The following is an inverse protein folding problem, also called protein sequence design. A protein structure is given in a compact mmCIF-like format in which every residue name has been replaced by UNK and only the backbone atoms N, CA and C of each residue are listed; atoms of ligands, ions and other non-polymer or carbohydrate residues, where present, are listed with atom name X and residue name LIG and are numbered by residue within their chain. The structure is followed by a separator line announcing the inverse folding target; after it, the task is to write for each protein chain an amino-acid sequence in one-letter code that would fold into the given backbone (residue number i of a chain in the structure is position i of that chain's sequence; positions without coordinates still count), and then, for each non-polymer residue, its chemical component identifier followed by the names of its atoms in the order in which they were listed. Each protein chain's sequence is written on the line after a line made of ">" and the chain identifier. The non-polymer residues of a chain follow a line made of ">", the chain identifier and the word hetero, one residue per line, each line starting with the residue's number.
data_IF_329449308143
#
_entry.id   IF_329449308143
#
_cell.length_a   1.000
_cell.length_b   1.000
_cell.length_c   1.000
_cell.angle_alpha   90.00
_cell.angle_beta   90.00
_cell.angle_gamma   90.00
#
_symmetry.space_group_name_H-M   'P 1'
#
loop_
_entity.id
_entity.type
_entity.pdbx_description
1 polymer ?
#
# COMPACT_ATOMS: atom_id res chain seq x y z
N UNK A 1 3.87 4.64 57.29
CA UNK A 1 5.29 5.25 56.44
C UNK A 1 5.05 4.44 55.27
N UNK A 2 5.44 3.75 55.29
CA UNK A 2 5.62 2.46 53.78
C UNK A 2 4.42 2.29 53.10
N UNK A 3 3.27 2.01 53.65
CA UNK A 3 2.20 2.40 52.84
C UNK A 3 1.53 3.46 51.75
N UNK A 4 2.25 4.74 52.12
CA UNK A 4 2.12 6.00 51.40
C UNK A 4 3.23 5.81 50.15
N UNK A 5 4.45 5.59 50.39
CA UNK A 5 5.22 5.61 49.35
C UNK A 5 5.21 4.11 48.90
N UNK A 6 4.60 2.73 48.76
CA UNK A 6 4.43 1.67 47.62
C UNK A 6 2.59 2.63 46.77
N UNK A 7 1.86 3.39 47.68
CA UNK A 7 0.91 3.71 46.75
C UNK A 7 0.94 5.02 45.69
N UNK A 8 2.03 5.87 46.32
CA UNK A 8 3.15 6.87 45.41
C UNK A 8 3.72 6.01 44.21
N UNK A 9 4.78 5.04 44.64
CA UNK A 9 5.16 4.24 43.57
C UNK A 9 4.43 3.89 42.71
N UNK A 10 3.21 3.40 43.05
CA UNK A 10 1.58 2.51 42.19
C UNK A 10 1.48 3.63 41.17
N UNK A 11 1.13 4.34 41.46
CA UNK A 11 0.90 5.87 41.20
C UNK A 11 1.45 5.83 39.71
N UNK A 12 2.60 6.25 39.94
CA UNK A 12 4.10 6.43 38.93
C UNK A 12 4.12 5.38 37.90
N UNK A 13 4.23 4.52 38.14
CA UNK A 13 3.90 2.83 37.30
C UNK A 13 2.63 3.10 36.57
N UNK A 14 1.65 2.99 37.29
CA UNK A 14 0.71 3.48 36.15
C UNK A 14 0.23 4.58 35.37
N UNK A 15 1.02 5.73 36.03
CA UNK A 15 1.24 7.12 34.80
C UNK A 15 2.09 6.45 33.57
N UNK A 16 3.09 5.97 33.89
CA UNK A 16 4.05 5.41 32.84
C UNK A 16 3.42 4.18 31.82
N UNK A 17 2.69 3.19 32.38
CA UNK A 17 2.11 2.66 32.06
C UNK A 17 0.67 2.93 30.55
N UNK A 18 -0.08 3.98 31.56
CA UNK A 18 -0.96 4.72 30.36
C UNK A 18 -0.31 5.60 29.56
N UNK A 19 0.76 6.66 29.50
CA UNK A 19 1.67 6.82 28.94
C UNK A 19 2.21 5.83 27.79
N UNK A 20 2.90 5.00 27.81
CA UNK A 20 3.07 3.76 27.08
C UNK A 20 1.77 3.62 26.00
N UNK A 21 0.87 3.21 26.52
CA UNK A 21 -0.42 3.18 26.42
C UNK A 21 -1.01 4.45 24.80
N UNK A 22 -0.73 5.25 25.37
CA UNK A 22 -1.32 6.56 24.42
C UNK A 22 -0.34 7.06 23.52
N UNK A 23 1.19 6.42 23.53
CA UNK A 23 2.28 6.42 22.83
C UNK A 23 1.94 5.29 21.32
N UNK A 24 1.90 4.45 21.96
CA UNK A 24 1.44 2.89 21.02
C UNK A 24 0.11 3.30 20.48
N UNK A 25 -0.84 4.27 20.88
CA UNK A 25 -2.10 4.38 20.07
C UNK A 25 -1.99 5.76 19.14
N UNK A 26 -0.80 6.55 19.17
CA UNK A 26 -0.54 7.41 18.58
C UNK A 26 -0.22 6.87 17.30
N UNK A 27 0.86 6.12 17.58
CA UNK A 27 1.79 4.84 16.17
C UNK A 27 0.68 4.49 15.76
N UNK A 28 -0.46 3.75 16.32
CA UNK A 28 -1.32 2.93 15.48
C UNK A 28 -1.91 4.04 14.53
N UNK A 29 -2.39 5.30 14.75
CA UNK A 29 -3.31 5.81 14.29
C UNK A 29 -2.52 6.21 13.28
N UNK A 30 -1.29 6.89 13.47
CA UNK A 30 -0.02 7.24 12.37
C UNK A 30 -0.24 6.47 11.10
N UNK A 31 0.30 5.51 12.02
CA UNK A 31 0.23 4.01 10.93
C UNK A 31 -1.00 3.81 9.41
N UNK A 32 -2.06 3.61 10.47
CA UNK A 32 -2.99 3.28 9.61
C UNK A 32 -3.59 4.28 8.65
N UNK A 33 -3.43 5.94 9.41
CA UNK A 33 -3.63 6.62 8.34
C UNK A 33 -2.57 7.42 7.51
N UNK A 34 -0.91 6.71 7.53
CA UNK A 34 -0.40 7.17 6.64
C UNK A 34 -0.28 5.62 5.63
N UNK A 35 -1.16 4.94 5.25
CA UNK A 35 -0.91 4.39 4.67
C UNK A 35 -1.61 4.98 3.16
N UNK A 36 -1.16 5.26 1.27
CA UNK A 36 -1.47 5.87 0.83
C UNK A 36 -2.73 4.94 0.26
N UNK A 37 -3.41 6.05 -0.45
CA UNK A 37 -4.83 5.63 -1.62
C UNK A 37 -3.98 4.52 -2.15
N UNK A 38 -4.82 3.95 -2.95
CA UNK A 38 -4.97 3.40 -4.32
C UNK A 38 -4.66 4.79 -5.47
N UNK A 39 -5.28 5.48 -5.70
CA UNK A 39 -4.87 6.55 -6.39
C UNK A 39 -3.65 7.19 -6.27
N UNK A 40 -3.15 7.27 -4.81
CA UNK A 40 -2.20 7.53 -4.69
C UNK A 40 -1.32 6.85 -5.40
N UNK A 41 -1.47 5.75 -4.72
CA UNK A 41 -0.30 4.63 -5.34
C UNK A 41 -0.31 4.32 -7.32
N UNK A 42 -1.51 4.42 -7.32
CA UNK A 42 -1.56 4.54 -9.18
C UNK A 42 -0.73 5.74 -10.08
N UNK A 43 -1.08 7.14 -9.42
CA UNK A 43 -0.43 8.50 -9.36
C UNK A 43 1.22 8.28 -9.32
N UNK A 44 1.85 7.77 -8.43
CA UNK A 44 2.89 7.37 -8.26
C UNK A 44 3.77 6.82 -9.16
N UNK A 45 2.85 5.32 -9.32
CA UNK A 45 3.52 4.44 -10.37
C UNK A 45 3.40 5.19 -11.62
N UNK A 46 2.74 5.97 -12.19
CA UNK A 46 2.08 6.54 -13.32
C UNK A 46 3.54 7.58 -13.45
N UNK A 47 4.07 8.51 -12.52
CA UNK A 47 4.73 9.08 -12.05
C UNK A 47 6.03 8.43 -12.77
N UNK A 48 6.62 7.45 -11.70
CA UNK A 48 7.94 6.68 -11.72
C UNK A 48 7.97 6.31 -13.41
N UNK A 49 6.59 5.60 -13.89
CA UNK A 49 7.19 5.18 -15.43
C UNK A 49 7.30 6.25 -16.37
N UNK A 50 6.85 7.87 -16.35
CA UNK A 50 6.91 8.38 -16.79
C UNK A 50 8.42 9.00 -16.66
N UNK A 51 8.91 9.23 -15.59
CA UNK A 51 10.27 9.61 -15.56
C UNK A 51 11.41 8.34 -15.33
N UNK A 52 10.92 7.45 -15.31
CA UNK A 52 12.19 6.34 -16.02
C UNK A 52 12.67 5.83 -14.45
N UNK A 53 12.09 6.10 -12.98
CA UNK A 53 12.67 5.93 -12.25
C UNK A 53 12.23 4.65 -11.43
N UNK A 54 13.33 3.97 -11.74
CA UNK A 54 13.45 2.43 -11.41
C UNK A 54 12.97 2.15 -9.83
N UNK A 55 13.79 3.21 -9.05
CA UNK A 55 13.64 3.39 -7.67
C UNK A 55 12.36 3.22 -7.02
N UNK A 56 11.21 4.57 -7.07
CA UNK A 56 9.96 4.35 -6.58
C UNK A 56 9.04 3.65 -7.65
N UNK A 57 9.79 2.66 -8.94
CA UNK A 57 9.12 1.41 -9.41
C UNK A 57 8.96 0.31 -8.36
N UNK A 58 10.35 0.10 -7.47
CA UNK A 58 10.70 -1.06 -7.30
C UNK A 58 9.93 -1.17 -5.43
N UNK A 59 9.74 0.54 -4.98
CA UNK A 59 8.69 0.65 -3.52
C UNK A 59 8.05 0.32 -4.20
N UNK A 60 7.07 0.73 -5.04
CA UNK A 60 5.88 0.60 -5.55
C UNK A 60 5.03 -0.87 -5.37
N UNK A 61 5.83 -1.68 -6.54
CA UNK A 61 5.76 -3.01 -7.32
C UNK A 61 5.83 -4.30 -6.72
N UNK A 62 5.00 -4.54 -5.22
CA UNK A 62 5.17 -5.75 -4.57
C UNK A 62 4.77 -6.63 -6.18
N UNK A 63 6.25 -7.98 -5.26
CA UNK A 63 6.26 -9.25 -5.86
C UNK A 63 5.27 -10.23 -5.28
N UNK A 64 4.29 -10.63 -6.11
CA UNK A 64 3.51 -12.25 -5.50
C UNK A 64 3.76 -13.36 -5.64
N UNK A 65 3.44 -14.75 -5.28
CA UNK A 65 3.86 -15.79 -5.48
C UNK A 65 5.32 -16.15 -5.88
N UNK A 66 6.41 -15.87 -5.44
CA UNK A 66 8.25 -16.27 -5.79
C UNK A 66 8.06 -15.46 -6.97
N UNK A 67 7.45 -15.31 -7.70
CA UNK A 67 8.07 -14.08 -9.03
C UNK A 67 9.47 -13.21 -8.60
N UNK A 68 10.22 -12.87 -9.13
CA UNK A 68 10.82 -11.55 -8.74
C UNK A 68 11.14 -10.53 -9.47
N UNK A 69 10.66 -9.41 -9.51
CA UNK A 69 10.66 -8.56 -10.25
C UNK A 69 12.22 -7.76 -10.31
N UNK A 70 12.89 -7.84 -11.34
CA UNK A 70 13.80 -7.17 -11.36
C UNK A 70 14.10 -5.81 -11.82
N UNK A 71 15.53 -5.54 -11.48
CA UNK A 71 15.76 -4.20 -12.44
C UNK A 71 15.53 -3.92 -13.53
N UNK A 72 16.00 -4.78 -14.15
CA UNK A 72 15.49 -5.28 -15.80
C UNK A 72 14.25 -5.04 -16.09
N UNK A 73 13.83 -6.03 -15.89
CA UNK A 73 12.25 -5.74 -16.04
C UNK A 73 11.45 -4.93 -15.76
N UNK A 74 11.66 -4.06 -14.74
CA UNK A 74 11.02 -2.22 -14.60
C UNK A 74 11.75 -1.49 -15.69
N UNK A 75 13.26 -1.36 -15.91
CA UNK A 75 13.53 -0.98 -16.63
C UNK A 75 13.14 -0.63 -18.67
N UNK A 76 12.34 -2.41 -18.63
CA UNK A 76 12.18 -2.83 -20.21
C UNK A 76 10.40 -2.67 -19.88
N UNK A 77 9.88 -2.21 -18.84
CA UNK A 77 8.70 -1.60 -18.40
C UNK A 77 8.95 -0.74 -19.00
N UNK A 78 9.74 0.85 -18.43
CA UNK A 78 9.89 2.27 -18.33
C UNK A 78 10.21 2.57 -20.10
N UNK A 79 10.83 1.97 -20.64
CA UNK A 79 11.50 1.89 -21.74
C UNK A 79 9.87 1.05 -23.04
N UNK A 80 9.59 0.57 -23.03
CA UNK A 80 8.10 0.22 -23.51
C UNK A 80 6.70 1.27 -23.32
N UNK A 81 7.17 1.39 -21.99
CA UNK A 81 5.73 2.62 -21.79
C UNK A 81 6.22 4.03 -22.78
N UNK A 82 7.25 4.65 -22.88
CA UNK A 82 7.67 5.06 -23.52
C UNK A 82 7.70 5.35 -25.28
N UNK A 83 7.51 4.04 -25.68
CA UNK A 83 7.58 3.63 -26.77
C UNK A 83 6.56 4.01 -27.55
N UNK A 84 5.40 3.05 -26.14
CA UNK A 84 4.08 2.85 -26.57
C UNK A 84 3.16 3.51 -25.45
N UNK A 85 2.96 5.27 -25.75
CA UNK A 85 2.94 5.89 -24.27
C UNK A 85 0.95 5.44 -23.88
N UNK A 86 0.18 5.06 -25.06
CA UNK A 86 -1.08 4.78 -25.05
C UNK A 86 -0.97 3.26 -24.10
N UNK A 87 -0.32 2.44 -24.18
CA UNK A 87 -0.01 1.15 -22.77
C UNK A 87 -0.25 1.72 -21.47
N UNK A 88 0.71 2.75 -21.32
CA UNK A 88 0.63 3.25 -20.13
C UNK A 88 -0.53 3.94 -19.60
N UNK A 89 -1.60 4.50 -20.86
CA UNK A 89 -2.72 5.74 -20.15
C UNK A 89 -3.65 4.03 -19.64
N UNK A 90 -3.64 3.10 -21.26
CA UNK A 90 -4.69 2.16 -20.37
C UNK A 90 -4.41 0.78 -19.40
N UNK A 91 -3.11 0.88 -18.93
CA UNK A 91 -2.92 0.24 -17.47
C UNK A 91 -3.43 1.17 -16.15
N UNK A 92 -2.75 2.72 -16.65
CA UNK A 92 -3.30 3.77 -15.60
C UNK A 92 -4.61 4.09 -15.28
N UNK A 93 -5.05 3.47 -16.34
CA UNK A 93 -7.12 3.50 -16.02
C UNK A 93 -7.42 1.89 -15.79
N UNK A 94 -6.92 1.14 -15.82
CA UNK A 94 -7.24 0.05 -15.25
C UNK A 94 -6.67 -0.45 -13.78
N UNK A 95 -5.75 0.48 -13.26
CA UNK A 95 -5.72 0.49 -12.17
C UNK A 95 -6.43 1.55 -11.11
N UNK A 96 -7.21 2.59 -11.76
CA UNK A 96 -7.82 3.33 -11.29
C UNK A 96 -9.15 2.71 -10.98
N UNK A 97 -9.55 2.36 -12.12
CA UNK A 97 -10.66 0.99 -12.10
C UNK A 97 -10.81 -0.04 -11.03
N UNK A 98 -9.84 -0.87 -11.04
CA UNK A 98 -9.66 -1.31 -9.83
C UNK A 98 -9.72 -0.40 -8.43
N UNK A 99 -8.97 0.09 -8.01
CA UNK A 99 -8.84 1.15 -6.81
C UNK A 99 -10.39 1.38 -6.93
N UNK A 100 -10.84 1.73 -7.79
CA UNK A 100 -12.18 2.69 -7.26
C UNK A 100 -13.11 1.07 -6.70
N UNK A 101 -13.18 0.06 -7.30
CA UNK A 101 -14.19 -1.08 -6.31
C UNK A 101 -13.43 -1.33 -5.70
N UNK A 102 -12.32 -1.30 -5.49
CA UNK A 102 -11.47 -1.63 -4.08
C UNK A 102 -11.63 -0.91 -2.86
N UNK A 103 -12.24 0.44 -2.83
CA UNK A 103 -11.81 0.97 -2.22
C UNK A 103 -13.84 1.78 -2.06
N UNK A 104 -14.60 1.53 -2.90
CA UNK A 104 -15.66 2.01 -2.71
C UNK A 104 -17.20 0.75 -2.74
N UNK A 105 -16.99 -0.38 -3.56
CA UNK A 105 -17.91 -1.20 -3.73
C UNK A 105 -17.92 -2.94 -3.28
N UNK A 106 -17.71 -3.02 -2.15
CA UNK A 106 -18.18 -4.16 -1.84
C UNK A 106 -18.83 -5.40 -2.52
N UNK A 107 -19.94 -4.74 -3.27
CA UNK A 107 -20.72 -5.06 -3.40
C UNK A 107 -20.60 -5.82 -4.88
N UNK A 108 -19.81 -4.51 -6.30
CA UNK A 108 -19.23 -5.00 -6.75
C UNK A 108 -18.31 -6.11 -6.95
N UNK A 109 -17.00 -5.65 -6.25
CA UNK A 109 -16.45 -7.23 -5.69
C UNK A 109 -16.93 -8.27 -5.41
N UNK A 110 -18.14 -8.49 -4.45
CA UNK A 110 -18.94 -9.62 -4.92
C UNK A 110 -19.34 -10.46 -5.77
N UNK A 111 -19.57 -9.30 -6.64
CA UNK A 111 -20.62 -9.77 -7.98
C UNK A 111 -19.67 -9.50 -9.43
N UNK A 112 -18.77 -9.56 -9.51
CA UNK A 112 -18.03 -9.13 -10.85
C UNK A 112 -17.15 -10.29 -10.82
N UNK A 113 -17.21 -11.60 -11.83
CA UNK A 113 -16.16 -13.16 -11.95
C UNK A 113 -14.89 -12.68 -12.47
N UNK A 114 -14.66 -11.31 -13.02
CA UNK A 114 -13.51 -10.80 -13.12
C UNK A 114 -12.21 -10.35 -12.31
N UNK A 115 -13.18 -9.89 -10.67
CA UNK A 115 -12.32 -9.36 -10.06
C UNK A 115 -11.67 -10.20 -9.49
N UNK A 116 -11.66 -11.18 -9.18
CA UNK A 116 -10.61 -11.97 -8.33
C UNK A 116 -9.35 -12.29 -9.56
N UNK A 117 -10.20 -12.90 -10.50
CA UNK A 117 -8.88 -13.51 -11.68
C UNK A 117 -7.79 -11.82 -12.39
N UNK A 118 -8.45 -10.89 -11.84
CA UNK A 118 -7.57 -9.52 -12.44
C UNK A 118 -7.06 -9.39 -11.39
N UNK A 119 -7.61 -9.42 -9.79
CA UNK A 119 -6.56 -8.87 -8.92
C UNK A 119 -5.29 -9.93 -8.33
N UNK A 120 -5.69 -11.51 -8.56
CA UNK A 120 -4.88 -12.22 -8.12
C UNK A 120 -4.03 -12.68 -9.13
N UNK A 121 -4.62 -12.38 -10.47
CA UNK A 121 -3.19 -12.95 -11.49
C UNK A 121 -3.03 -14.54 -12.13
N UNK A 122 -4.40 -14.64 -12.43
CA UNK A 122 -4.38 -16.35 -12.98
C UNK A 122 -3.87 -16.05 -14.32
N UNK A 123 -3.39 -17.22 -14.39
CA UNK A 123 -2.66 -17.31 -16.00
C UNK A 123 -4.06 -17.74 -16.94
N UNK A 124 -3.57 -17.12 -18.19
CA UNK A 124 -4.66 -17.03 -19.18
C UNK A 124 -4.47 -18.76 -19.89
N UNK A 125 -5.70 -19.74 -19.69
CA UNK A 125 -5.30 -21.15 -20.85
C UNK A 125 -5.90 -21.00 -21.96
#
# INVERSE_FOLDING_TARGET
>A
METERARKKGKKISLILLSLFLVGLIAVIIFNFSRPTGDELVNKFEAAVNQGDIGSLKDIVESKDGVTITKDNLKQLTVYAKDEPDYLKVQVFLMKAQTAIEEKDEEAKSRNPLFERATKGEPLD
#
